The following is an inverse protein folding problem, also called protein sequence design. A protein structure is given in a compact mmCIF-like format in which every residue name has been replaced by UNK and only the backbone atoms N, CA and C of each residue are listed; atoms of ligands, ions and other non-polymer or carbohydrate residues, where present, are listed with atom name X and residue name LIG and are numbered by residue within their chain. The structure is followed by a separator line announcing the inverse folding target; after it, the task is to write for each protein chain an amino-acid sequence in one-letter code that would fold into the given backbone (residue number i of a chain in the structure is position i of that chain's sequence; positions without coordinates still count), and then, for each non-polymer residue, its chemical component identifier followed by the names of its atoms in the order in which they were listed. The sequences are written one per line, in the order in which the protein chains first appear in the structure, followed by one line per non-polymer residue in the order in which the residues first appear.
data_IF_919248155903
#
_entry.id   IF_919248155903
#
_cell.length_a   1.000
_cell.length_b   1.000
_cell.length_c   1.000
_cell.angle_alpha   90.00
_cell.angle_beta   90.00
_cell.angle_gamma   90.00
#
_symmetry.space_group_name_H-M   'P 1'
#
loop_
_entity.id
_entity.type
_entity.pdbx_description
1 polymer ?
#
# COMPACT_ATOMS: atom_id res chain seq x y z
N UNK A 1 7.91 -32.39 6.55
CA UNK A 1 6.26 -33.09 7.09
C UNK A 1 6.11 -34.05 5.96
N UNK A 2 5.33 -34.74 6.16
CA UNK A 2 5.05 -35.82 5.24
C UNK A 2 3.67 -35.23 4.64
N UNK A 3 3.54 -36.38 3.27
CA UNK A 3 2.52 -35.68 2.13
C UNK A 3 1.04 -36.62 2.90
N UNK A 4 1.23 -36.59 4.07
CA UNK A 4 -0.03 -37.33 4.77
C UNK A 4 -0.65 -35.92 5.78
N UNK A 5 0.80 -35.09 6.29
CA UNK A 5 0.64 -34.35 7.11
C UNK A 5 0.02 -33.12 6.37
N UNK A 6 0.17 -33.18 5.31
CA UNK A 6 -0.29 -31.86 4.23
C UNK A 6 -1.84 -32.45 3.47
N UNK A 7 -1.85 -33.66 3.36
CA UNK A 7 -3.18 -33.99 3.05
C UNK A 7 -4.50 -33.87 4.18
N UNK A 8 -4.25 -33.82 5.83
CA UNK A 8 -4.43 -34.17 6.28
C UNK A 8 -5.16 -32.51 7.62
N UNK A 9 -4.38 -31.71 6.93
CA UNK A 9 -4.05 -30.08 6.64
C UNK A 9 -5.34 -29.52 5.95
N UNK A 10 -5.36 -30.03 4.94
CA UNK A 10 -7.00 -29.91 3.87
C UNK A 10 -8.45 -29.79 4.13
N UNK A 11 -8.68 -29.57 5.22
CA UNK A 11 -10.13 -29.54 5.88
C UNK A 11 -9.90 -28.83 7.50
N UNK A 12 -9.81 -27.55 7.41
CA UNK A 12 -10.50 -27.17 8.59
C UNK A 12 -11.19 -25.68 8.44
N UNK A 13 -12.28 -25.69 7.45
CA UNK A 13 -13.09 -24.51 7.47
C UNK A 13 -14.12 -25.36 8.28
N UNK A 14 -14.63 -24.30 9.25
CA UNK A 14 -15.66 -24.79 10.49
C UNK A 14 -16.75 -23.88 9.49
N UNK A 15 -17.82 -24.66 8.87
CA UNK A 15 -19.30 -24.39 8.01
C UNK A 15 -18.82 -23.40 6.94
N UNK A 16 -18.78 -24.73 5.82
CA UNK A 16 -18.57 -24.29 4.23
C UNK A 16 -19.95 -23.97 3.62
N UNK A 17 -21.04 -24.47 4.17
CA UNK A 17 -22.29 -24.87 3.55
C UNK A 17 -23.13 -23.40 3.43
N UNK A 18 -23.00 -22.35 3.79
CA UNK A 18 -23.75 -21.43 3.35
C UNK A 18 -22.60 -19.96 3.09
N UNK A 19 -21.63 -19.91 2.38
CA UNK A 19 -20.74 -19.55 2.04
C UNK A 19 -20.64 -19.33 0.73
N UNK A 20 -20.18 -17.74 0.00
CA UNK A 20 -20.34 -17.05 -1.35
C UNK A 20 -19.11 -17.25 -1.78
N UNK A 21 -18.60 -17.93 -2.72
CA UNK A 21 -17.22 -17.93 -3.63
C UNK A 21 -16.17 -16.58 -3.34
N UNK A 22 -17.46 -15.62 -3.38
CA UNK A 22 -16.24 -14.39 -3.13
C UNK A 22 -16.25 -13.82 -1.70
N UNK A 23 -16.73 -14.54 -0.93
CA UNK A 23 -16.09 -14.66 0.34
C UNK A 23 -14.87 -15.27 1.08
N UNK A 24 -14.54 -16.66 -0.08
CA UNK A 24 -13.22 -17.42 0.35
C UNK A 24 -11.98 -16.66 -0.21
N UNK A 25 -10.89 -17.66 0.45
CA UNK A 25 -9.59 -17.33 -0.07
C UNK A 25 -8.94 -18.02 -0.17
N UNK A 26 -7.84 -18.65 -0.87
CA UNK A 26 -7.30 -19.94 -0.96
C UNK A 26 -5.40 -19.24 -0.80
N UNK A 27 -4.98 -19.70 0.54
CA UNK A 27 -3.96 -19.51 0.77
C UNK A 27 -2.82 -20.34 -0.25
N UNK A 28 -1.66 -19.05 -0.89
CA UNK A 28 -1.01 -20.05 -2.26
C UNK A 28 0.33 -20.70 -1.83
N UNK A 29 0.50 -20.55 -0.43
CA UNK A 29 1.83 -21.12 0.25
C UNK A 29 1.01 -22.40 0.79
N UNK A 30 -0.33 -23.12 1.43
CA UNK A 30 -0.54 -24.51 1.75
C UNK A 30 -1.63 -25.06 1.08
N UNK A 31 -2.22 -23.92 0.24
CA UNK A 31 -3.55 -24.30 0.10
C UNK A 31 -5.02 -24.47 0.59
N UNK A 32 -4.81 -24.04 1.61
CA UNK A 32 -5.70 -24.16 2.83
C UNK A 32 -7.40 -22.76 2.45
N UNK A 33 -8.25 -23.38 2.25
CA UNK A 33 -8.96 -21.73 1.86
C UNK A 33 -9.71 -21.66 3.17
N UNK A 34 -10.08 -20.43 3.12
CA UNK A 34 -9.96 -19.84 4.65
C UNK A 34 -11.26 -18.59 4.21
N UNK A 35 -12.01 -18.17 5.21
CA UNK A 35 -12.35 -16.77 4.92
C UNK A 35 -12.19 -15.82 5.20
N UNK A 36 -12.45 -14.61 3.89
CA UNK A 36 -11.79 -13.37 3.88
C UNK A 36 -11.62 -12.97 5.30
N UNK A 37 -12.68 -13.22 6.46
CA UNK A 37 -13.21 -11.56 7.59
C UNK A 37 -11.73 -12.67 8.48
N UNK A 38 -11.37 -14.08 8.33
CA UNK A 38 -10.49 -14.86 9.51
C UNK A 38 -9.67 -14.80 9.23
N UNK A 39 -9.04 -14.19 7.76
CA UNK A 39 -7.68 -13.63 7.25
C UNK A 39 -7.52 -12.06 7.77
N UNK A 40 -8.30 -11.20 7.70
CA UNK A 40 -8.64 -10.00 8.27
C UNK A 40 -8.46 -10.11 9.49
N UNK A 41 -8.53 -10.78 10.34
CA UNK A 41 -8.80 -10.97 11.91
C UNK A 41 -7.44 -11.18 12.27
N UNK A 42 -6.71 -12.21 11.46
CA UNK A 42 -5.51 -12.92 11.35
C UNK A 42 -4.31 -11.43 11.10
N UNK A 43 -4.74 -10.81 10.69
CA UNK A 43 -3.97 -9.01 10.49
C UNK A 43 -3.56 -9.48 8.90
N UNK A 44 -4.36 -10.21 7.87
CA UNK A 44 -3.64 -11.01 6.64
C UNK A 44 -2.73 -11.68 6.86
N UNK A 45 -2.82 -12.38 8.06
CA UNK A 45 -1.37 -13.79 8.35
C UNK A 45 -2.96 -15.09 7.68
N UNK A 46 -2.18 -16.06 6.79
CA UNK A 46 -2.83 -17.52 7.03
C UNK A 46 -2.96 -18.04 8.20
N UNK A 47 -4.23 -18.35 8.57
CA UNK A 47 -4.27 -19.23 10.28
C UNK A 47 -3.89 -20.63 10.33
N UNK A 48 -3.36 -20.87 8.88
CA UNK A 48 -2.79 -22.60 9.00
C UNK A 48 -1.08 -22.56 8.70
N UNK A 49 -0.69 -21.55 8.21
CA UNK A 49 1.05 -21.37 7.96
C UNK A 49 1.70 -20.64 8.20
N UNK A 50 0.60 -19.25 8.70
CA UNK A 50 1.74 -17.67 8.85
C UNK A 50 1.92 -17.08 7.64
N UNK A 51 1.48 -17.54 6.52
CA UNK A 51 1.77 -16.93 5.04
C UNK A 51 1.07 -15.77 5.36
N UNK A 52 1.87 -14.34 4.36
CA UNK A 52 1.34 -13.10 4.64
C UNK A 52 0.79 -12.86 3.52
N UNK A 53 -0.69 -12.70 3.50
CA UNK A 53 -1.17 -11.63 2.18
C UNK A 53 -0.94 -10.57 2.06
N UNK A 54 -1.27 -10.30 1.09
CA UNK A 54 -1.13 -8.75 0.66
C UNK A 54 -2.18 -7.81 1.01
N UNK A 55 -1.76 -6.51 1.73
CA UNK A 55 -2.26 -5.63 2.00
C UNK A 55 -2.56 -4.63 1.42
N UNK A 56 -3.71 -3.73 0.91
CA UNK A 56 -3.81 -2.86 0.39
C UNK A 56 -3.36 -1.63 1.27
N UNK A 57 -3.11 -0.19 0.53
CA UNK A 57 -2.98 1.12 1.30
C UNK A 57 -4.30 1.30 2.37
N UNK A 58 -5.38 0.95 1.56
CA UNK A 58 -6.12 1.33 2.45
C UNK A 58 -6.57 0.94 4.00
N UNK A 59 -6.48 -0.78 3.71
CA UNK A 59 -6.28 -1.12 4.96
C UNK A 59 -5.25 -1.03 5.89
N UNK A 60 -3.82 -0.34 5.57
CA UNK A 60 -2.69 -0.41 6.33
C UNK A 60 -3.30 0.64 6.83
N UNK A 61 -3.47 1.71 6.37
CA UNK A 61 -4.16 2.83 7.14
C UNK A 61 -5.10 2.47 7.98
N UNK A 62 -5.97 2.13 7.64
CA UNK A 62 -7.16 1.07 8.92
C UNK A 62 -6.36 0.63 10.17
N UNK A 63 -5.36 -0.30 9.96
CA UNK A 63 -4.87 -0.82 10.72
C UNK A 63 -3.89 0.03 11.64
N UNK A 64 -3.38 1.27 10.67
CA UNK A 64 -2.34 2.08 11.71
C UNK A 64 -2.85 3.03 12.38
N UNK A 65 -3.71 4.03 11.98
CA UNK A 65 -4.29 5.01 11.62
C UNK A 65 -5.49 4.90 13.07
N UNK A 66 -6.06 5.73 14.38
CA UNK A 66 -7.16 5.55 15.15
C UNK A 66 -8.27 5.72 14.09
N UNK A 67 -9.41 5.11 14.48
CA UNK A 67 -10.21 5.23 13.96
C UNK A 67 -11.16 6.59 13.61
N UNK A 68 -11.69 7.14 12.77
CA UNK A 68 -12.10 8.05 12.66
C UNK A 68 -11.51 9.62 12.65
N UNK A 69 -9.82 9.01 12.76
CA UNK A 69 -9.09 10.61 12.43
C UNK A 69 -8.45 10.88 11.64
N UNK A 70 -8.21 9.35 10.18
CA UNK A 70 -7.32 9.64 9.13
C UNK A 70 -8.42 10.84 8.45
N UNK A 71 -7.87 11.36 7.67
CA UNK A 71 -8.06 12.85 6.61
C UNK A 71 -7.19 12.68 5.04
N UNK A 72 -7.97 12.34 4.35
CA UNK A 72 -7.33 11.70 3.04
C UNK A 72 -6.71 13.26 2.45
N UNK A 73 -5.73 13.53 1.97
CA UNK A 73 -5.22 14.53 1.04
C UNK A 73 -4.40 14.16 -0.34
N UNK A 74 -5.08 15.20 -0.96
CA UNK A 74 -4.41 15.00 -2.30
C UNK A 74 -5.46 13.62 -3.42
N UNK A 75 -6.27 13.35 -2.85
CA UNK A 75 -7.24 12.21 -3.81
C UNK A 75 -7.74 12.35 -4.96
N UNK A 76 -7.69 13.38 -5.47
CA UNK A 76 -8.08 14.15 -6.72
C UNK A 76 -6.85 13.68 -7.87
N UNK A 77 -6.02 13.87 -7.33
CA UNK A 77 -4.44 13.66 -8.16
C UNK A 77 -3.97 12.40 -8.66
N UNK A 78 -4.22 12.54 -10.53
CA UNK A 78 -3.73 11.80 -10.99
C UNK A 78 -3.00 11.82 -12.23
N UNK A 79 -2.12 10.74 -12.58
CA UNK A 79 -1.31 10.64 -13.42
C UNK A 79 -1.47 11.66 -14.99
N UNK A 80 -0.76 12.16 -15.67
CA UNK A 80 -1.10 12.43 -17.05
C UNK A 80 -0.06 11.40 -17.79
N UNK A 81 -0.12 11.56 -19.17
CA UNK A 81 1.20 10.08 -19.93
C UNK A 81 1.72 11.70 -20.95
N UNK A 82 3.08 12.02 -19.63
CA UNK A 82 4.20 12.71 -20.50
C UNK A 82 4.98 12.58 -21.81
N UNK A 83 5.20 11.10 -21.69
CA UNK A 83 5.87 10.80 -22.91
C UNK A 83 4.85 10.21 -23.93
N UNK A 84 3.88 9.91 -24.38
CA UNK A 84 2.81 9.11 -25.13
C UNK A 84 3.45 7.93 -25.15
N UNK A 85 3.25 7.25 -23.80
CA UNK A 85 4.32 6.05 -24.25
C UNK A 85 2.74 5.14 -24.28
N UNK A 86 3.07 3.98 -25.13
CA UNK A 86 1.81 3.19 -25.66
C UNK A 86 0.73 2.68 -24.65
N UNK A 87 -0.15 2.76 -24.87
CA UNK A 87 -1.24 2.05 -23.77
C UNK A 87 -1.12 2.03 -22.20
N UNK A 88 -0.39 3.34 -22.10
CA UNK A 88 -0.19 3.86 -20.88
C UNK A 88 -1.57 4.20 -20.15
N UNK A 89 -2.35 5.13 -21.24
CA UNK A 89 -3.77 5.16 -20.23
C UNK A 89 -4.62 4.74 -20.21
N UNK A 90 -4.89 3.57 -20.98
CA UNK A 90 -5.57 2.74 -20.77
C UNK A 90 -5.11 1.52 -19.54
N UNK A 91 -3.84 1.49 -19.22
CA UNK A 91 -3.24 0.07 -18.25
C UNK A 91 -3.39 1.20 -17.18
N UNK A 92 -3.40 2.59 -16.82
CA UNK A 92 -3.68 3.33 -15.83
C UNK A 92 -5.23 3.45 -15.21
N UNK A 93 -6.27 3.73 -16.53
CA UNK A 93 -7.21 3.68 -16.44
C UNK A 93 -7.39 2.37 -15.58
N UNK A 94 -7.25 1.16 -16.60
CA UNK A 94 -7.21 0.00 -16.11
C UNK A 94 -7.22 -0.14 -14.01
N UNK A 95 -5.85 0.36 -13.87
CA UNK A 95 -5.88 0.18 -12.33
C UNK A 95 -6.72 1.22 -11.50
N UNK A 96 -7.05 2.44 -11.77
CA UNK A 96 -7.82 2.91 -11.27
C UNK A 96 -9.14 2.19 -11.04
N UNK A 97 -9.75 1.19 -12.24
CA UNK A 97 -10.61 0.84 -11.73
C UNK A 97 -10.85 -0.80 -10.79
N UNK A 98 -9.73 -1.49 -11.03
CA UNK A 98 -9.16 -2.49 -10.50
C UNK A 98 -8.98 -2.26 -8.87
N UNK A 99 -8.25 -1.18 -8.41
CA UNK A 99 -7.51 -0.90 -7.33
C UNK A 99 -8.91 -0.27 -6.52
N UNK A 100 -9.89 0.41 -7.39
CA UNK A 100 -10.55 1.46 -6.29
C UNK A 100 -9.83 3.08 -6.24
N UNK A 101 -8.14 3.06 -6.32
CA UNK A 101 -7.76 3.99 -6.26
C UNK A 101 -7.74 5.49 -7.38
N UNK A 102 -7.49 6.28 -7.21
CA UNK A 102 -7.03 7.26 -8.26
C UNK A 102 -5.64 7.41 -8.61
N UNK A 103 -4.80 6.74 -7.48
CA UNK A 103 -3.29 6.33 -7.77
C UNK A 103 -2.37 5.62 -6.96
N UNK A 104 -1.73 4.91 -7.03
CA UNK A 104 -0.90 4.06 -6.12
C UNK A 104 -0.19 4.23 -4.64
N UNK A 105 -1.23 5.18 -3.98
CA UNK A 105 -0.76 6.20 -3.02
C UNK A 105 -1.54 6.53 -2.46
N UNK A 106 -2.21 6.23 -0.97
CA UNK A 106 -3.02 7.26 -0.50
C UNK A 106 -1.91 8.47 0.63
N UNK A 107 -2.26 9.55 1.20
CA UNK A 107 -1.59 10.00 1.62
C UNK A 107 -2.55 11.13 2.78
N UNK A 108 -2.14 11.57 3.87
CA UNK A 108 -3.00 12.38 4.58
C UNK A 108 -2.53 12.58 5.69
N UNK A 109 -3.57 13.02 6.64
CA UNK A 109 -3.24 13.39 8.46
C UNK A 109 -3.99 12.31 9.04
N UNK A 110 -3.17 12.16 10.16
CA UNK A 110 -3.81 11.28 11.08
C UNK A 110 -3.64 11.04 12.56
N UNK A 111 -4.28 10.54 13.20
CA UNK A 111 -3.05 10.05 14.68
C UNK A 111 -2.79 8.82 14.79
N UNK A 112 -1.88 8.04 15.33
CA UNK A 112 -1.57 6.73 16.16
C UNK A 112 -0.97 7.04 17.61
N UNK A 113 -2.21 6.11 18.23
CA UNK A 113 -2.08 6.12 19.80
C UNK A 113 -2.36 7.83 19.78
N UNK A 114 -2.96 8.01 19.68
CA UNK A 114 -3.68 9.99 20.07
C UNK A 114 -2.42 10.85 19.12
N UNK A 115 -1.17 10.48 18.86
CA UNK A 115 -0.29 11.50 17.96
C UNK A 115 -0.37 11.61 16.97
N UNK A 116 -0.53 12.80 16.49
CA UNK A 116 -0.64 13.01 14.77
C UNK A 116 -0.19 13.16 14.10
N UNK A 117 0.34 12.51 13.19
CA UNK A 117 0.89 12.00 12.27
C UNK A 117 0.91 12.14 10.29
N UNK A 118 2.04 12.65 9.73
CA UNK A 118 0.98 12.66 8.12
C UNK A 118 1.95 11.50 8.08
N UNK A 119 0.89 10.74 6.80
CA UNK A 119 1.39 9.27 6.54
C UNK A 119 0.66 9.16 5.12
N UNK A 120 2.05 8.94 4.12
CA UNK A 120 1.32 8.03 2.51
C UNK A 120 2.22 6.29 2.95
N UNK A 121 0.90 5.61 2.40
CA UNK A 121 1.15 4.53 2.31
C UNK A 121 0.67 3.80 0.05
N UNK A 122 1.62 3.50 0.06
CA UNK A 122 1.84 2.70 -1.23
C UNK A 122 0.88 1.93 -1.21
N UNK A 123 0.16 1.22 -2.29
CA UNK A 123 -0.64 -0.02 -3.02
C UNK A 123 0.07 -0.56 -4.02
N UNK A 124 0.37 -2.02 -4.07
CA UNK A 124 0.96 -3.05 -5.12
C UNK A 124 -0.29 -3.44 -6.36
N UNK A 125 -1.08 -2.92 -5.59
CA UNK A 125 -2.08 -3.13 -6.56
C UNK A 125 -2.74 -2.32 -7.56
N UNK A 126 -2.06 -1.03 -7.42
CA UNK A 126 -1.96 -0.15 -8.53
C UNK A 126 -0.08 -0.23 -9.19
N UNK A 127 -0.61 -0.70 -10.42
CA UNK A 127 1.02 -1.15 -11.22
C UNK A 127 1.89 -1.37 -10.84
N UNK A 128 1.66 -2.67 -9.71
CA UNK A 128 2.86 -3.23 -8.38
C UNK A 128 3.30 -2.09 -7.78
N UNK A 129 2.76 -1.08 -7.13
CA UNK A 129 3.38 0.23 -6.76
C UNK A 129 4.89 0.65 -7.37
N UNK A 130 4.39 1.30 -8.19
CA UNK A 130 5.29 1.56 -8.89
C UNK A 130 5.54 3.06 -9.42
N UNK A 131 6.70 4.05 -8.83
CA UNK A 131 6.37 5.41 -8.31
C UNK A 131 7.02 6.08 -9.49
N UNK A 132 5.22 6.81 -10.10
CA UNK A 132 5.30 7.12 -10.70
C UNK A 132 5.31 9.06 -10.56
N UNK A 133 5.03 10.36 -11.16
CA UNK A 133 4.71 11.28 -10.85
C UNK A 133 4.02 12.00 -9.68
N UNK A 134 2.70 11.65 -9.67
CA UNK A 134 1.96 11.31 -8.95
C UNK A 134 2.26 11.08 -7.47
N UNK A 135 2.93 9.74 -7.20
CA UNK A 135 3.43 8.80 -6.06
C UNK A 135 4.81 9.36 -5.71
N UNK A 136 5.45 10.61 -6.29
CA UNK A 136 6.38 11.02 -5.81
C UNK A 136 5.79 12.48 -5.55
N UNK A 137 4.88 13.02 -6.03
CA UNK A 137 4.17 14.27 -5.30
C UNK A 137 3.27 13.89 -4.11
N UNK A 138 2.77 13.02 -4.01
CA UNK A 138 2.00 12.58 -2.79
C UNK A 138 2.91 12.21 -2.07
N UNK A 139 3.91 11.52 -1.86
CA UNK A 139 5.06 11.36 -0.52
C UNK A 139 5.57 12.66 -0.49
N UNK A 140 6.09 13.39 -1.38
CA UNK A 140 6.90 14.81 -1.21
C UNK A 140 6.17 15.82 -0.27
N UNK A 141 4.88 15.77 -0.86
CA UNK A 141 3.57 16.24 0.00
C UNK A 141 2.84 15.87 1.36
N UNK A 142 3.06 14.67 1.67
CA UNK A 142 3.36 14.45 3.06
C UNK A 142 4.46 14.69 3.60
N UNK A 143 5.50 14.76 3.56
CA UNK A 143 6.40 14.92 4.04
C UNK A 143 6.27 16.73 4.54
N UNK A 144 5.94 17.06 3.39
CA UNK A 144 6.05 19.13 3.69
C UNK A 144 4.82 19.06 4.25
N UNK A 145 3.81 18.50 4.62
CA UNK A 145 2.72 18.90 5.44
C UNK A 145 3.14 18.09 6.91
N UNK A 146 3.88 17.30 6.97
CA UNK A 146 4.37 16.62 8.45
C UNK A 146 5.32 18.36 8.72
N UNK A 147 5.94 19.12 8.01
CA UNK A 147 6.70 19.73 8.53
C UNK A 147 5.96 21.12 8.83
N UNK A 148 5.12 21.85 8.22
CA UNK A 148 3.87 22.60 8.38
C UNK A 148 3.18 21.83 9.59
N UNK A 149 2.93 21.03 9.58
CA UNK A 149 1.87 21.03 11.08
C UNK A 149 2.86 20.51 12.00
N UNK A 150 4.16 20.15 12.39
CA UNK A 150 5.50 19.85 13.02
C UNK A 150 4.84 18.61 13.53
N UNK A 151 4.78 17.82 12.59
CA UNK A 151 4.03 16.01 13.52
C UNK A 151 5.32 15.43 12.35
N UNK A 152 5.70 13.94 13.02
CA UNK A 152 5.88 12.83 12.41
C UNK A 152 5.77 12.75 10.52
N UNK A 153 6.54 12.41 9.88
CA UNK A 153 5.67 11.44 8.73
C UNK A 153 6.12 10.13 8.61
N UNK A 154 5.20 9.30 8.63
CA UNK A 154 5.35 7.65 7.97
C UNK A 154 5.34 7.42 6.64
N UNK A 155 5.65 6.74 6.05
CA UNK A 155 6.06 6.14 4.39
C UNK A 155 5.77 5.15 4.51
N UNK A 156 4.90 4.05 4.36
CA UNK A 156 4.62 2.79 4.15
C UNK A 156 5.02 2.62 2.67
N UNK A 157 6.29 1.95 1.87
CA UNK A 157 6.54 1.67 0.90
C UNK A 157 6.46 0.43 0.35
N UNK A 158 5.54 0.20 -0.96
CA UNK A 158 6.06 -1.23 -1.41
C UNK A 158 5.71 -0.78 -2.86
N UNK A 159 7.00 -1.29 -3.22
CA UNK A 159 6.83 -0.81 -4.81
C UNK A 159 8.02 -1.92 -5.80
N UNK A 160 7.82 -2.48 -6.84
CA UNK A 160 8.19 -2.87 -8.29
C UNK A 160 9.45 -1.88 -8.84
N UNK A 161 9.24 -0.57 -8.18
CA UNK A 161 10.63 0.38 -8.74
C UNK A 161 9.86 1.80 -9.91
N UNK A 162 10.62 2.42 -10.45
CA UNK A 162 10.05 3.45 -10.78
C UNK A 162 9.48 3.26 -12.02
N UNK A 163 8.28 3.68 -12.26
CA UNK A 163 7.21 3.62 -13.09
C UNK A 163 8.10 3.95 -15.10
N UNK A 164 8.09 2.82 -15.13
CA UNK A 164 8.80 2.80 -16.90
C UNK A 164 7.87 3.64 -17.62
N UNK A 165 6.25 3.97 -17.52
CA UNK A 165 5.82 4.67 -18.71
C UNK A 165 5.65 5.80 -18.34
N UNK A 166 6.22 6.37 -17.54
CA UNK A 166 6.71 7.79 -17.56
C UNK A 166 8.33 8.31 -17.30
N UNK A 167 8.90 7.62 -17.89
CA UNK A 167 10.33 7.50 -18.43
C UNK A 167 10.91 8.54 -17.34
N UNK A 168 11.65 9.49 -17.78
CA UNK A 168 12.71 10.40 -16.51
C UNK A 168 12.02 10.94 -15.31
N UNK A 169 10.57 11.14 -15.96
CA UNK A 169 9.45 11.76 -14.82
C UNK A 169 9.57 11.38 -13.44
N UNK A 170 9.40 9.60 -13.48
CA UNK A 170 9.68 8.56 -12.83
C UNK A 170 11.15 8.67 -11.86
N UNK A 171 12.24 8.90 -12.82
CA UNK A 171 13.12 8.51 -11.86
C UNK A 171 13.88 9.92 -11.17
N UNK A 172 13.20 11.07 -11.84
CA UNK A 172 12.77 12.48 -10.77
C UNK A 172 12.36 12.46 -9.68
N UNK A 173 11.38 11.74 -9.26
CA UNK A 173 10.80 11.60 -8.34
C UNK A 173 11.65 11.07 -6.98
N UNK A 174 12.83 10.03 -7.30
CA UNK A 174 13.89 9.99 -6.32
C UNK A 174 14.70 10.85 -5.64
N UNK A 175 14.68 12.17 -6.79
CA UNK A 175 15.48 13.19 -6.19
C UNK A 175 15.04 13.93 -5.17
N UNK A 176 12.83 14.45 -5.83
CA UNK A 176 12.10 14.62 -5.28
C UNK A 176 11.82 14.47 -3.74
N UNK A 177 11.66 13.60 -3.74
CA UNK A 177 11.07 12.54 -2.20
C UNK A 177 12.73 13.04 -1.36
N UNK A 178 13.76 12.54 -1.87
CA UNK A 178 15.38 12.68 -0.85
C UNK A 178 15.25 13.99 -1.14
N UNK A 179 15.25 15.12 -1.53
CA UNK A 179 15.09 16.55 -0.71
C UNK A 179 14.06 16.68 -0.10
N UNK A 180 12.67 16.51 -0.18
CA UNK A 180 11.34 16.26 0.91
C UNK A 180 12.25 15.77 1.88
N UNK A 181 12.62 14.92 2.20
CA UNK A 181 13.59 13.82 3.23
C UNK A 181 14.35 14.84 3.84
N UNK A 182 15.31 15.24 3.45
CA UNK A 182 16.04 16.31 3.67
C UNK A 182 15.48 17.59 4.71
N UNK A 183 14.35 17.94 4.30
CA UNK A 183 13.68 19.19 4.46
C UNK A 183 13.32 18.95 5.95
N UNK A 184 12.43 17.42 6.18
CA UNK A 184 11.78 16.90 7.48
C UNK A 184 13.47 16.31 8.35
N UNK A 185 14.42 16.66 7.97
CA UNK A 185 15.80 16.58 8.90
C UNK A 185 16.29 17.81 9.38
N UNK A 186 16.13 18.43 8.78
CA UNK A 186 16.56 19.80 8.83
C UNK A 186 15.38 20.32 9.88
N UNK A 187 14.59 20.26 9.59
CA UNK A 187 13.43 20.57 10.75
C UNK A 187 13.66 20.02 12.12
N UNK A 188 14.42 19.06 12.14
CA UNK A 188 14.25 18.22 13.65
C UNK A 188 12.72 17.03 13.12
N UNK A 189 12.30 17.15 12.76
CA UNK A 189 11.04 16.06 12.69
C UNK A 189 11.32 14.55 12.40
N UNK A 190 10.67 13.61 13.07
CA UNK A 190 10.89 12.41 12.83
C UNK A 190 10.27 11.76 11.12
N UNK A 191 11.35 11.41 10.37
CA UNK A 191 10.85 10.59 9.35
C UNK A 191 11.01 9.02 9.60
N UNK A 192 9.69 8.15 9.35
CA UNK A 192 10.08 6.84 9.48
C UNK A 192 9.51 6.25 8.17
N UNK A 193 10.45 5.38 7.43
CA UNK A 193 10.23 4.49 6.43
C UNK A 193 9.87 2.91 6.87
N UNK A 194 8.59 2.64 6.74
CA UNK A 194 8.11 1.25 6.65
C UNK A 194 8.30 0.23 5.18
N UNK A 195 9.58 -0.07 4.88
CA UNK A 195 9.38 -0.85 3.61
C UNK A 195 8.72 -2.43 3.74
N UNK A 196 8.05 -2.68 2.86
CA UNK A 196 7.21 -3.68 2.79
C UNK A 196 7.70 -4.87 1.85
N UNK A 197 7.35 -5.74 1.80
CA UNK A 197 7.91 -6.89 0.51
C UNK A 197 6.54 -6.80 -0.94
N UNK A 198 7.08 -6.62 -1.82
CA UNK A 198 8.52 -5.95 -2.27
C UNK A 198 8.67 -4.61 -2.40
N UNK A 199 9.76 -4.13 -1.78
CA UNK A 199 10.14 -2.79 -1.87
C UNK A 199 11.56 -2.87 -3.05
N UNK A 200 11.30 -1.84 -3.98
CA UNK A 200 12.70 -2.21 -4.88
C UNK A 200 12.95 -0.46 -5.32
N UNK A 201 14.33 -0.16 -5.44
CA UNK A 201 15.11 1.17 -5.61
C UNK A 201 14.73 2.36 -4.23
#
# INVERSE_FOLDING_TARGET
KSDEERENAKYKVKNIDNLKEDEITKCPSCGVLSHKSEIKEHMKTCPNCNHYFNMSARERIELLIDEGTFKEEDATLTAANPIDFPEYTEKYEKAQHDSGLKEGVISGLGEINGLKVSIACMDFNFMGGSMGSVVGEKITAALERAIEHKVPAVVVAISGGARMQEGLFSLMQMAKTSAAAKKMRLAGLPFISVPVNPTTG
#
